data_IF_700278159663
#
_entry.id   IF_700278159663
#
_cell.length_a   1.000
_cell.length_b   1.000
_cell.length_c   1.000
_cell.angle_alpha   90.00
_cell.angle_beta   90.00
_cell.angle_gamma   90.00
#
_symmetry.space_group_name_H-M   'P 1'
#
loop_
_entity.id
_entity.type
_entity.pdbx_description
1 polymer ?
#
# COMPACT_ATOMS: atom_id res chain seq x y z
N UNK A 1 9.27 -17.18 2.83
CA UNK A 1 8.24 -17.46 1.83
C UNK A 1 7.68 -16.05 1.57
N UNK A 2 7.10 -15.88 0.06
CA UNK A 2 6.70 -14.68 -0.12
C UNK A 2 5.28 -14.25 -0.63
N UNK A 3 4.84 -13.40 0.21
CA UNK A 3 3.34 -13.14 0.31
C UNK A 3 3.47 -11.82 -1.27
N UNK A 4 2.46 -12.42 -2.41
CA UNK A 4 2.19 -11.17 -3.00
C UNK A 4 0.83 -10.89 -3.43
N UNK A 5 0.67 -9.19 -3.61
CA UNK A 5 -0.88 -8.62 -2.93
C UNK A 5 -1.01 -7.71 -4.17
N UNK A 6 -0.40 -8.14 -5.58
CA UNK A 6 -0.19 -7.24 -6.34
C UNK A 6 0.99 -7.29 -7.62
N UNK A 7 0.85 -6.47 -8.09
CA UNK A 7 1.66 -6.36 -9.19
C UNK A 7 3.30 -6.13 -8.79
N UNK A 8 3.10 -5.32 -7.80
CA UNK A 8 4.60 -3.89 -6.96
C UNK A 8 4.13 -4.43 -5.88
N UNK A 9 3.18 -5.20 -5.15
CA UNK A 9 2.96 -5.26 -3.52
C UNK A 9 3.47 -6.42 -3.37
N UNK A 10 4.79 -6.52 -2.48
CA UNK A 10 4.84 -8.21 -1.48
C UNK A 10 5.12 -8.41 -0.03
N UNK A 11 5.05 -9.53 0.61
CA UNK A 11 5.81 -9.63 1.75
C UNK A 11 6.55 -10.58 2.12
N UNK A 12 7.15 -10.07 1.89
CA UNK A 12 8.92 -11.14 2.08
C UNK A 12 9.75 -11.38 3.21
N UNK A 13 8.99 -12.57 3.93
CA UNK A 13 9.73 -12.49 5.09
C UNK A 13 11.32 -12.41 5.78
N UNK A 14 12.24 -12.48 4.49
CA UNK A 14 13.13 -12.25 4.63
C UNK A 14 13.55 -10.98 4.46
N UNK A 15 12.98 -10.13 3.99
CA UNK A 15 13.20 -8.65 3.39
C UNK A 15 12.00 -7.96 5.21
N UNK A 16 12.87 -7.13 5.68
CA UNK A 16 12.19 -6.03 6.55
C UNK A 16 11.08 -6.76 7.45
N UNK A 17 11.28 -7.67 8.04
CA UNK A 17 10.60 -8.82 8.56
C UNK A 17 9.32 -9.40 8.05
N UNK A 18 8.91 -9.39 7.01
CA UNK A 18 7.63 -9.31 6.10
C UNK A 18 6.67 -8.46 6.30
N UNK A 19 7.42 -7.31 6.53
CA UNK A 19 6.08 -6.09 6.38
C UNK A 19 6.10 -5.92 4.78
N UNK A 20 4.90 -5.59 4.26
CA UNK A 20 4.57 -4.92 2.87
C UNK A 20 5.70 -3.80 2.72
N UNK A 21 6.05 -4.11 1.35
CA UNK A 21 7.07 -3.69 0.42
C UNK A 21 6.82 -3.40 -0.75
N UNK A 22 7.43 -2.03 -1.93
CA UNK A 22 7.05 -2.58 -3.22
C UNK A 22 8.23 -3.33 -3.61
N UNK A 23 7.90 -4.13 -4.35
CA UNK A 23 8.52 -5.03 -5.15
C UNK A 23 10.16 -5.14 -5.74
N UNK A 24 10.73 -5.97 -4.90
CA UNK A 24 12.34 -5.44 -5.03
C UNK A 24 12.92 -4.20 -4.79
N UNK A 25 12.39 -3.96 -3.44
CA UNK A 25 12.68 -2.43 -2.82
C UNK A 25 12.88 -3.04 -1.14
N UNK A 26 13.12 -1.82 -0.37
CA UNK A 26 12.90 -2.23 0.87
C UNK A 26 11.97 -0.72 1.33
N UNK A 27 11.29 -0.35 0.51
CA UNK A 27 10.25 0.87 0.67
C UNK A 27 9.15 0.64 1.10
N UNK A 28 8.68 0.94 2.16
CA UNK A 28 7.31 0.12 3.07
C UNK A 28 6.48 1.05 2.42
N UNK A 29 5.50 -0.10 1.89
CA UNK A 29 4.19 0.82 1.87
C UNK A 29 3.42 2.02 2.85
N UNK A 30 3.41 1.68 3.99
CA UNK A 30 2.72 2.22 5.01
C UNK A 30 3.89 3.13 4.71
N UNK A 31 4.77 3.94 4.41
CA UNK A 31 5.42 4.68 3.91
C UNK A 31 5.10 5.67 2.93
N UNK A 32 5.10 5.55 2.04
CA UNK A 32 4.07 6.10 0.72
C UNK A 32 2.97 6.34 0.90
N UNK A 33 1.98 5.42 1.73
CA UNK A 33 0.73 5.93 2.08
C UNK A 33 0.40 6.97 2.92
N UNK A 34 1.67 7.20 3.64
CA UNK A 34 1.51 8.21 4.66
C UNK A 34 2.12 9.59 3.86
N UNK A 35 2.77 9.46 2.69
CA UNK A 35 3.19 10.72 2.00
C UNK A 35 2.23 11.01 1.43
N UNK A 36 0.97 9.68 1.04
CA UNK A 36 -0.47 10.24 -0.05
C UNK A 36 -1.09 11.00 0.67
N UNK A 37 -1.20 10.52 2.41
CA UNK A 37 -2.32 11.25 3.56
C UNK A 37 -2.03 12.10 3.91
N UNK A 38 -0.24 12.63 3.49
CA UNK A 38 -0.20 14.11 3.48
C UNK A 38 0.06 14.84 2.68
N UNK A 39 -0.69 14.38 1.87
CA UNK A 39 -0.74 15.95 0.63
C UNK A 39 0.26 15.92 -0.32
N UNK A 40 1.24 14.99 -0.13
CA UNK A 40 2.76 15.01 -0.73
C UNK A 40 2.29 14.87 -2.53
N UNK A 41 2.18 15.49 -3.29
CA UNK A 41 2.34 15.14 -4.84
C UNK A 41 2.82 14.26 -5.32
N UNK A 42 2.50 13.17 -5.83
CA UNK A 42 3.10 11.91 -6.31
C UNK A 42 4.64 11.81 -7.34
N UNK A 43 4.49 13.13 -7.94
CA UNK A 43 5.66 13.02 -8.45
C UNK A 43 7.15 13.37 -7.26
N UNK A 44 6.25 14.11 -6.22
CA UNK A 44 7.18 14.37 -5.57
C UNK A 44 7.55 13.19 -4.67
N UNK A 45 7.15 12.23 -4.65
CA UNK A 45 7.16 11.44 -3.62
C UNK A 45 7.88 10.01 -4.56
N UNK A 46 7.46 10.24 -5.54
CA UNK A 46 8.81 9.22 -6.23
C UNK A 46 9.75 9.96 -6.81
N UNK A 47 10.04 10.94 -7.01
CA UNK A 47 11.68 11.79 -6.83
C UNK A 47 12.40 11.54 -4.97
N UNK A 48 11.26 11.36 -4.17
CA UNK A 48 11.70 10.88 -2.68
C UNK A 48 12.86 9.86 -2.82
N UNK A 49 11.62 8.83 -3.45
CA UNK A 49 12.49 7.38 -3.74
C UNK A 49 13.34 7.40 -5.11
N UNK A 50 13.65 7.95 -5.09
CA UNK A 50 14.53 8.01 -6.58
C UNK A 50 13.82 7.31 -8.03
N UNK A 51 13.08 6.97 -7.90
CA UNK A 51 12.23 6.34 -9.29
C UNK A 51 12.39 4.95 -8.46
N UNK A 52 12.58 4.64 -7.40
CA UNK A 52 12.23 3.40 -7.40
C UNK A 52 10.95 2.78 -7.66
N UNK A 53 9.77 3.62 -7.23
CA UNK A 53 8.81 3.15 -7.25
C UNK A 53 8.28 4.49 -8.18
N UNK A 54 6.99 4.03 -9.36
CA UNK A 54 6.42 4.85 -10.23
C UNK A 54 4.38 5.05 -9.91
N UNK A 55 4.10 6.06 -10.63
CA UNK A 55 2.59 6.46 -10.69
C UNK A 55 2.03 4.57 -10.23
N UNK A 56 2.25 3.93 -11.09
CA UNK A 56 1.80 2.74 -10.81
C UNK A 56 1.49 1.79 -9.35
N UNK A 57 2.84 1.68 -9.46
CA UNK A 57 2.89 1.49 -8.09
C UNK A 57 2.35 2.05 -6.69
N UNK A 58 2.46 3.53 -6.92
CA UNK A 58 1.48 4.22 -5.88
C UNK A 58 -0.25 3.90 -5.89
N UNK A 59 -0.03 3.85 -7.32
CA UNK A 59 -1.76 3.72 -7.54
C UNK A 59 -2.59 2.33 -6.98
N UNK A 60 -0.99 1.14 -7.10
CA UNK A 60 -1.77 -0.24 -6.54
C UNK A 60 -1.82 0.24 -5.25
N UNK A 61 -0.66 0.93 -4.80
CA UNK A 61 -0.77 0.54 -3.12
C UNK A 61 -2.40 1.47 -2.24
N UNK A 62 -2.69 2.28 -3.21
CA UNK A 62 -3.73 2.70 -2.40
C UNK A 62 -5.02 2.32 -2.78
N UNK A 63 -4.80 1.34 -4.42
CA UNK A 63 -6.38 0.63 -4.21
C UNK A 63 -6.24 -0.50 -3.09
N UNK A 64 -5.02 -1.18 -3.15
CA UNK A 64 -5.21 -2.06 -1.90
C UNK A 64 -5.67 -1.91 -0.44
N UNK A 65 -5.00 -0.42 0.12
CA UNK A 65 -5.54 -0.10 0.90
C UNK A 65 -6.95 0.33 1.07
N UNK A 66 -7.74 0.77 -0.14
CA UNK A 66 -8.52 1.08 0.13
C UNK A 66 -10.23 -0.24 0.26
N UNK A 67 -9.34 -1.74 -0.44
CA UNK A 67 -9.64 -2.73 -0.44
C UNK A 67 -9.59 -3.21 0.27
N UNK A 68 -8.87 -2.96 1.66
CA UNK A 68 -8.46 -3.37 2.89
C UNK A 68 -9.59 -3.10 3.62
N UNK A 69 -9.78 -1.48 3.17
CA UNK A 69 -10.88 -1.17 4.68
C UNK A 69 -11.95 -1.57 3.85
N UNK A 70 -12.31 -1.79 3.00
CA UNK A 70 -13.38 -2.05 2.57
C UNK A 70 -14.02 -3.80 3.35
N UNK A 71 -12.68 -4.43 3.09
CA UNK A 71 -13.43 -5.83 3.40
C UNK A 71 -13.26 -6.13 5.14
N UNK A 72 -12.63 -4.82 5.80
CA UNK A 72 -12.67 -5.00 6.85
C UNK A 72 -13.99 -4.26 7.90
N UNK A 73 -14.39 -3.15 7.25
CA UNK A 73 -15.93 -2.82 7.00
C UNK A 73 -17.04 -3.34 6.77
N UNK A 74 -17.25 -4.05 5.48
CA UNK A 74 -18.45 -4.75 5.30
C UNK A 74 -19.05 -5.28 6.12
N UNK A 75 -18.83 -6.52 6.90
CA UNK A 75 -19.25 -7.22 7.45
C UNK A 75 -20.03 -6.39 8.87
N UNK A 76 -19.33 -5.08 9.16
CA UNK A 76 -20.04 -4.21 10.01
C UNK A 76 -20.88 -3.62 9.76
N UNK A 77 -20.57 -3.02 8.85
CA UNK A 77 -21.52 -2.17 7.88
C UNK A 77 -22.90 -2.77 7.90
N UNK A 78 -23.05 -3.94 7.06
CA UNK A 78 -24.01 -4.41 7.29
C UNK A 78 -24.86 -5.28 8.35
N UNK A 79 -24.46 -4.89 9.72
CA UNK A 79 -24.86 -5.09 10.51
C UNK A 79 -25.53 -3.91 11.54
N UNK A 80 -24.71 -3.19 10.61
CA UNK A 80 -25.53 -1.62 12.09
C UNK A 80 -26.16 -0.69 11.04
N UNK A 81 -26.31 -1.15 9.28
CA UNK A 81 -26.63 -0.08 8.95
C UNK A 81 -28.16 0.14 8.92
N UNK A 82 -28.65 -0.40 9.31
CA UNK A 82 -29.91 -0.50 10.07
C UNK A 82 -30.02 0.55 11.08
N UNK A 83 -29.60 1.42 11.24
CA UNK A 83 -30.22 2.65 12.04
C UNK A 83 -30.64 3.37 11.66
#
# INVERSE_FOLDING_TARGET
MILEYGKYLVADGRICHGKLTFRGTRIFVSDVLDQVASGMNWDAIIEEWHGSIGHDAIAEAVYFAKDALIKQTTPLTSATIRI
#
